data_IF_075567497855
#
_entry.id   IF_075567497855
#
_cell.length_a   1.000
_cell.length_b   1.000
_cell.length_c   1.000
_cell.angle_alpha   90.00
_cell.angle_beta   90.00
_cell.angle_gamma   90.00
#
_symmetry.space_group_name_H-M   'P 1'
#
loop_
_entity.id
_entity.type
_entity.pdbx_description
1 polymer ?
#
# COMPACT_ATOMS: atom_id res chain seq x y z
N UNK A 1 29.10 14.04 8.31
CA UNK A 1 27.91 12.95 8.49
C UNK A 1 26.32 13.61 8.03
N UNK A 2 26.41 14.78 7.29
CA UNK A 2 25.46 15.17 6.52
C UNK A 2 25.56 15.03 5.26
N UNK A 3 26.95 14.56 4.45
CA UNK A 3 27.14 14.32 3.66
C UNK A 3 26.09 13.03 2.97
N UNK A 4 25.87 12.17 3.67
CA UNK A 4 25.03 10.25 3.40
C UNK A 4 23.87 11.05 3.45
N UNK A 5 23.19 12.32 3.82
CA UNK A 5 21.70 12.77 4.34
C UNK A 5 21.75 13.04 2.31
N UNK A 6 23.17 13.85 1.97
CA UNK A 6 22.95 14.24 0.52
C UNK A 6 23.12 13.36 -0.40
N UNK A 7 23.88 12.50 -0.25
CA UNK A 7 24.16 11.65 -1.26
C UNK A 7 23.51 10.30 -1.78
N UNK A 8 22.35 9.76 -0.25
CA UNK A 8 21.79 8.57 -0.23
C UNK A 8 20.69 9.04 -1.76
N UNK A 9 19.98 10.38 -1.60
CA UNK A 9 19.05 10.73 -2.13
C UNK A 9 19.65 10.65 -3.93
N UNK A 10 21.21 11.42 -4.23
CA UNK A 10 21.51 11.67 -4.77
C UNK A 10 21.73 10.25 -5.77
N UNK A 11 22.51 9.24 -5.04
CA UNK A 11 22.55 8.01 -5.62
C UNK A 11 20.98 7.79 -6.30
N UNK A 12 19.96 7.30 -5.20
CA UNK A 12 18.97 6.92 -5.12
C UNK A 12 18.70 7.22 -6.69
N UNK A 13 18.79 8.40 -7.11
CA UNK A 13 17.98 9.30 -8.92
C UNK A 13 18.83 8.89 -9.42
N UNK A 14 20.36 8.30 -9.71
CA UNK A 14 21.64 8.25 -10.58
C UNK A 14 21.02 6.47 -10.47
N UNK A 15 20.77 5.41 -9.63
CA UNK A 15 20.86 4.31 -9.73
C UNK A 15 19.68 3.96 -11.10
N UNK A 16 20.31 2.82 -11.96
CA UNK A 16 19.19 2.40 -12.98
C UNK A 16 18.91 0.91 -12.94
N UNK A 17 18.84 0.18 -11.94
CA UNK A 17 18.41 -1.18 -11.68
C UNK A 17 17.54 -1.19 -10.39
N UNK A 18 17.92 -0.58 -9.88
CA UNK A 18 16.88 -0.76 -8.15
C UNK A 18 16.27 0.55 -7.95
N UNK A 19 14.84 0.40 -7.79
CA UNK A 19 14.14 1.65 -7.32
C UNK A 19 14.50 2.33 -6.43
N UNK A 20 14.63 4.19 -7.31
CA UNK A 20 14.62 5.26 -5.81
C UNK A 20 14.61 4.93 -4.69
N UNK A 21 13.05 4.79 -4.08
CA UNK A 21 12.95 4.62 -3.00
C UNK A 21 12.70 3.26 -2.44
N UNK A 22 13.36 2.01 -2.56
CA UNK A 22 14.42 0.98 -2.21
C UNK A 22 15.99 0.94 -1.74
N UNK A 23 16.83 2.52 -2.76
CA UNK A 23 17.59 2.70 -2.47
C UNK A 23 17.94 3.20 -1.61
N UNK A 24 16.78 4.54 -1.37
CA UNK A 24 16.80 5.14 0.12
C UNK A 24 16.37 4.50 0.97
N UNK A 25 15.37 3.42 1.13
CA UNK A 25 14.74 3.01 2.33
C UNK A 25 15.98 2.34 3.20
N UNK A 26 16.83 1.29 1.93
CA UNK A 26 17.96 0.21 2.77
C UNK A 26 18.58 1.14 2.79
N UNK A 27 19.34 2.35 2.46
CA UNK A 27 20.62 3.13 2.97
C UNK A 27 20.20 3.77 4.36
N UNK A 28 18.76 4.21 4.33
CA UNK A 28 18.10 4.78 5.48
C UNK A 28 18.09 3.91 6.81
N UNK A 29 17.94 2.98 6.13
CA UNK A 29 17.46 1.91 7.30
C UNK A 29 18.91 1.30 8.10
N UNK A 30 19.95 0.90 6.88
CA UNK A 30 21.24 0.61 7.42
C UNK A 30 21.91 2.18 8.25
N UNK A 31 21.70 2.94 8.34
CA UNK A 31 22.49 4.25 8.28
C UNK A 31 21.74 4.53 10.08
N UNK A 32 20.61 4.12 10.10
CA UNK A 32 19.38 4.45 11.17
C UNK A 32 20.30 3.47 12.21
N UNK A 33 20.27 1.65 11.99
CA UNK A 33 20.64 0.85 12.15
C UNK A 33 22.35 1.03 13.38
N UNK A 34 23.07 1.58 12.27
CA UNK A 34 24.58 2.10 12.90
C UNK A 34 24.14 2.94 13.47
N UNK A 35 23.28 4.40 13.58
CA UNK A 35 23.51 5.36 14.24
C UNK A 35 23.00 4.81 16.06
N UNK A 36 22.15 4.15 15.86
CA UNK A 36 21.60 3.06 16.74
C UNK A 36 22.41 2.32 17.87
N UNK A 37 23.56 1.81 16.94
CA UNK A 37 24.59 0.81 18.06
C UNK A 37 25.63 1.91 18.53
N UNK A 38 25.62 2.78 17.93
CA UNK A 38 26.89 4.41 18.73
C UNK A 38 26.56 4.64 20.33
N UNK A 39 25.29 4.95 20.26
CA UNK A 39 24.80 5.27 21.79
C UNK A 39 25.55 6.75 22.07
N UNK A 40 25.34 7.69 20.74
CA UNK A 40 26.08 8.76 20.86
C UNK A 40 25.09 9.77 21.08
N UNK A 41 25.09 10.38 22.08
CA UNK A 41 24.14 11.45 22.70
C UNK A 41 23.58 12.38 21.33
N UNK A 42 25.12 13.10 21.18
CA UNK A 42 25.18 14.29 19.75
C UNK A 42 24.45 13.59 18.45
N UNK A 43 24.56 12.34 18.19
CA UNK A 43 23.83 11.55 16.85
C UNK A 43 22.50 11.50 17.30
N UNK A 44 21.59 12.01 18.14
CA UNK A 44 20.10 11.88 18.28
C UNK A 44 19.59 11.81 17.35
N UNK A 45 19.83 13.31 16.90
CA UNK A 45 19.40 13.85 16.07
C UNK A 45 18.84 13.56 14.71
N UNK A 46 20.12 13.02 14.31
CA UNK A 46 20.67 12.33 13.15
C UNK A 46 20.08 10.60 13.10
N UNK A 47 20.11 10.25 13.86
CA UNK A 47 19.37 8.96 14.42
C UNK A 47 17.66 9.01 13.87
N UNK A 48 17.13 9.96 14.21
CA UNK A 48 15.66 10.14 14.22
C UNK A 48 15.52 10.97 12.82
N UNK A 49 16.29 11.42 12.14
CA UNK A 49 16.04 11.96 11.01
C UNK A 49 16.17 10.91 9.74
N UNK A 50 17.02 9.88 10.17
CA UNK A 50 17.32 8.57 9.35
C UNK A 50 16.12 7.65 9.32
N UNK A 51 15.60 7.65 10.86
CA UNK A 51 13.89 6.73 11.00
C UNK A 51 13.41 6.91 10.02
N UNK A 52 13.08 8.50 9.92
CA UNK A 52 12.11 9.39 9.74
C UNK A 52 12.25 9.18 8.13
N UNK A 53 13.58 9.75 7.50
CA UNK A 53 13.17 9.18 5.51
C UNK A 53 13.64 7.42 5.37
N UNK A 54 14.19 6.79 6.29
CA UNK A 54 13.72 5.04 6.34
C UNK A 54 12.04 5.10 5.97
N UNK A 55 11.68 5.87 6.68
CA UNK A 55 9.98 5.89 6.80
C UNK A 55 8.82 6.27 5.38
N UNK A 56 9.85 7.63 5.21
CA UNK A 56 9.08 8.31 3.83
C UNK A 56 9.29 7.45 2.86
N UNK A 57 10.15 6.57 2.59
CA UNK A 57 11.07 5.60 1.25
C UNK A 57 9.82 4.62 1.47
N UNK A 58 9.77 3.93 2.64
CA UNK A 58 9.36 2.92 2.88
C UNK A 58 7.45 3.06 2.37
N UNK A 59 7.16 3.90 3.49
CA UNK A 59 5.89 3.99 2.78
C UNK A 59 5.25 5.18 1.17
N UNK A 60 6.64 5.90 0.43
CA UNK A 60 6.61 5.76 -1.13
C UNK A 60 6.69 4.89 -1.89
N UNK A 61 7.24 3.43 -1.92
CA UNK A 61 7.79 2.54 -2.17
C UNK A 61 6.05 1.90 -1.86
N UNK A 62 5.98 1.75 -1.05
CA UNK A 62 4.15 1.10 -1.04
C UNK A 62 3.21 1.79 -1.92
N UNK A 63 3.03 3.01 -1.86
CA UNK A 63 2.32 3.81 -2.81
C UNK A 63 2.68 3.76 -4.13
N UNK A 64 3.92 3.65 -4.30
CA UNK A 64 4.23 3.55 -5.77
C UNK A 64 4.38 2.01 -6.57
N UNK A 65 4.52 0.81 -6.24
CA UNK A 65 4.91 -0.63 -6.11
C UNK A 65 3.17 -1.20 -5.80
N UNK A 66 2.94 -1.01 -4.67
CA UNK A 66 1.06 -1.17 -3.99
C UNK A 66 0.06 -0.68 -4.85
N UNK A 67 0.37 0.40 -5.22
CA UNK A 67 -1.01 1.57 -6.15
C UNK A 67 -1.80 1.20 -5.33
N UNK A 68 -2.77 0.65 -6.60
CA UNK A 68 -4.15 1.11 -6.19
C UNK A 68 -4.83 -0.25 -6.48
N UNK A 69 -4.75 -1.46 -5.88
CA UNK A 69 -5.70 -2.86 -5.85
C UNK A 69 -6.72 -2.25 -5.84
N UNK A 70 -7.35 -3.22 -6.12
CA UNK A 70 -8.99 -3.10 -7.20
C UNK A 70 -9.32 -2.16 -7.93
N UNK A 71 -8.27 -1.78 -8.47
CA UNK A 71 -8.37 -0.34 -9.31
C UNK A 71 -9.68 0.13 -9.57
N UNK A 72 -10.26 -0.67 -10.66
CA UNK A 72 -11.91 -0.34 -11.42
C UNK A 72 -12.92 -0.27 -10.43
N UNK A 73 -12.54 -0.82 -9.00
CA UNK A 73 -13.32 -0.60 -7.89
C UNK A 73 -12.79 0.61 -7.35
N UNK A 74 -12.09 0.85 -7.15
CA UNK A 74 -11.25 2.48 -6.68
C UNK A 74 -12.20 3.93 -7.70
N UNK A 75 -11.84 3.87 -9.23
CA UNK A 75 -12.45 4.34 -10.18
C UNK A 75 -13.55 4.49 -10.28
N UNK A 76 -14.89 3.70 -9.40
CA UNK A 76 -16.18 3.64 -9.54
C UNK A 76 -16.46 4.24 -8.45
N UNK A 77 -15.91 3.97 -7.07
CA UNK A 77 -16.00 4.97 -5.90
C UNK A 77 -15.62 6.33 -5.92
N UNK A 78 -14.43 7.04 -6.77
CA UNK A 78 -14.27 8.61 -7.50
C UNK A 78 -15.36 8.85 -8.09
N UNK A 79 -15.96 7.93 -9.08
CA UNK A 79 -16.80 8.59 -9.59
C UNK A 79 -18.56 8.83 -8.55
N UNK A 80 -18.89 7.91 -7.63
CA UNK A 80 -19.29 8.24 -6.81
C UNK A 80 -18.93 9.27 -6.29
N UNK A 81 -18.05 9.37 -5.26
CA UNK A 81 -17.40 10.90 -4.66
C UNK A 81 -17.63 12.06 -5.75
N UNK A 82 -17.73 11.94 -6.68
CA UNK A 82 -17.57 13.26 -7.69
C UNK A 82 -19.19 13.84 -7.76
N UNK A 83 -19.89 12.56 -7.67
CA UNK A 83 -21.36 13.24 -7.70
C UNK A 83 -21.66 13.30 -6.36
N UNK A 84 -21.30 12.80 -5.21
CA UNK A 84 -21.49 13.36 -4.11
C UNK A 84 -20.77 15.12 -3.85
N UNK A 85 -19.93 15.17 -4.04
CA UNK A 85 -18.97 16.59 -4.67
C UNK A 85 -20.05 17.28 -5.05
N UNK A 86 -20.99 17.07 -6.09
CA UNK A 86 -21.82 17.74 -6.98
C UNK A 86 -23.36 17.32 -6.37
N UNK A 87 -23.30 17.71 -5.12
CA UNK A 87 -24.76 17.34 -3.67
C UNK A 87 -25.55 16.35 -3.93
N UNK A 88 -25.36 15.29 -4.69
CA UNK A 88 -26.38 13.92 -4.69
C UNK A 88 -25.72 13.58 -3.00
N UNK A 89 -27.03 13.27 -2.51
CA UNK A 89 -26.93 12.76 -1.06
C UNK A 89 -26.01 10.61 -1.65
N UNK A 90 -25.33 10.62 -0.74
CA UNK A 90 -24.65 9.30 -0.51
C UNK A 90 -25.79 8.18 -0.43
N UNK A 91 -27.13 8.42 0.14
CA UNK A 91 -28.25 7.54 0.02
C UNK A 91 -28.67 7.47 -0.85
N UNK A 92 -28.71 8.09 -2.24
CA UNK A 92 -29.44 8.78 -3.23
C UNK A 92 -28.32 8.01 -4.57
N UNK A 93 -26.96 7.58 -4.08
CA UNK A 93 -26.23 7.35 -5.45
C UNK A 93 -27.01 6.38 -5.22
N UNK A 94 -27.65 5.33 -5.12
CA UNK A 94 -28.07 3.86 -5.81
C UNK A 94 -29.01 4.41 -6.85
N UNK A 95 -29.70 5.27 -7.14
CA UNK A 95 -30.70 5.28 -7.71
C UNK A 95 -29.90 5.89 -9.44
N UNK A 96 -28.55 6.11 -9.24
CA UNK A 96 -27.49 6.96 -10.41
C UNK A 96 -27.54 5.69 -11.08
N UNK A 97 -28.37 5.71 -12.24
CA UNK A 97 -27.85 4.57 -13.46
C UNK A 97 -26.40 4.22 -13.69
N UNK A 98 -25.28 5.20 -13.69
CA UNK A 98 -24.01 4.93 -13.59
C UNK A 98 -23.38 4.10 -12.37
N UNK A 99 -24.22 4.21 -11.23
CA UNK A 99 -23.53 4.32 -9.68
C UNK A 99 -24.54 2.87 -9.18
N UNK A 100 -25.45 2.50 -10.01
CA UNK A 100 -26.97 1.24 -9.24
C UNK A 100 -26.17 0.29 -8.56
N UNK A 101 -27.12 -0.35 -7.84
CA UNK A 101 -26.11 -1.84 -7.11
C UNK A 101 -26.24 -2.82 -7.91
N UNK A 102 -26.76 -2.60 -9.15
CA UNK A 102 -26.02 -3.66 -10.25
C UNK A 102 -24.71 -3.54 -10.95
N UNK A 103 -24.10 -1.94 -11.30
CA UNK A 103 -23.22 -1.92 -11.67
C UNK A 103 -22.44 -2.05 -10.72
N UNK A 104 -22.67 -1.42 -8.93
CA UNK A 104 -21.27 -1.93 -8.06
C UNK A 104 -20.83 -3.67 -8.14
N UNK A 105 -22.03 -4.23 -8.32
CA UNK A 105 -21.97 -5.71 -8.28
C UNK A 105 -21.22 -6.15 -9.45
N UNK A 106 -21.22 -5.71 -10.60
CA UNK A 106 -20.62 -6.18 -11.65
C UNK A 106 -19.13 -5.43 -11.31
N UNK A 107 -18.50 -4.45 -10.96
CA UNK A 107 -17.40 -4.45 -10.82
C UNK A 107 -16.56 -5.16 -9.62
N UNK A 108 -17.50 -5.52 -8.91
CA UNK A 108 -17.20 -6.37 -7.68
C UNK A 108 -16.97 -7.71 -8.64
N UNK A 109 -17.50 -8.06 -9.16
CA UNK A 109 -17.08 -9.48 -9.97
C UNK A 109 -16.12 -9.91 -10.38
N UNK A 110 -15.22 -8.31 -10.65
CA UNK A 110 -14.18 -8.69 -11.15
C UNK A 110 -13.03 -8.75 -10.42
N UNK A 111 -13.20 -8.71 -9.43
CA UNK A 111 -12.02 -9.11 -8.06
C UNK A 111 -12.60 -10.32 -7.42
N UNK A 112 -12.56 -11.39 -7.67
CA UNK A 112 -12.65 -12.82 -7.15
C UNK A 112 -11.54 -12.89 -6.50
N UNK A 113 -11.99 -13.38 -4.99
CA UNK A 113 -10.29 -13.40 -4.63
C UNK A 113 -9.32 -14.18 -4.61
N UNK A 114 -9.57 -15.42 -5.63
CA UNK A 114 -8.70 -15.98 -6.23
C UNK A 114 -7.04 -15.29 -7.26
N UNK A 115 -8.61 -13.98 -8.04
CA UNK A 115 -7.82 -13.29 -8.91
C UNK A 115 -6.93 -12.11 -7.88
N UNK A 116 -7.55 -12.04 -6.62
CA UNK A 116 -6.77 -10.95 -6.00
C UNK A 116 -5.70 -11.66 -5.36
N UNK A 117 -5.51 -12.88 -4.90
CA UNK A 117 -4.68 -13.35 -3.97
C UNK A 117 -2.92 -14.01 -5.15
N UNK A 118 -3.54 -14.16 -6.55
CA UNK A 118 -3.08 -13.93 -8.16
C UNK A 118 -2.21 -13.29 -7.60
N UNK A 119 -2.72 -11.83 -8.53
CA UNK A 119 -2.28 -10.66 -8.13
C UNK A 119 -0.96 -9.46 -6.94
N UNK A 120 -1.44 -10.56 -5.74
CA UNK A 120 -0.53 -10.20 -4.11
C UNK A 120 0.72 -11.63 -4.65
N UNK A 121 0.67 -12.65 -5.15
CA UNK A 121 1.77 -13.45 -5.44
C UNK A 121 2.76 -13.09 -6.42
N UNK A 122 2.07 -12.38 -7.23
CA UNK A 122 2.88 -11.21 -8.40
C UNK A 122 3.93 -10.60 -7.96
N UNK A 123 2.94 -9.58 -7.43
CA UNK A 123 3.82 -8.44 -6.56
C UNK A 123 4.71 -9.00 -5.35
N UNK A 124 4.52 -10.28 -4.14
CA UNK A 124 5.59 -10.25 -3.35
C UNK A 124 7.08 -10.23 -4.45
N UNK A 125 6.74 -11.24 -5.52
CA UNK A 125 7.99 -11.84 -6.37
C UNK A 125 8.85 -10.46 -6.63
N UNK A 126 7.84 -9.67 -7.21
CA UNK A 126 8.21 -8.24 -7.41
C UNK A 126 9.51 -7.57 -7.00
N UNK A 127 8.43 -7.37 -5.37
CA UNK A 127 8.92 -6.67 -4.15
C UNK A 127 10.44 -7.48 -4.15
N UNK A 128 10.78 -8.63 -3.98
CA UNK A 128 11.86 -9.84 -3.24
C UNK A 128 13.37 -9.27 -4.46
N UNK A 129 12.73 -9.40 -5.49
CA UNK A 129 13.71 -9.20 -6.42
C UNK A 129 14.13 -7.81 -6.53
N UNK A 130 13.43 -6.52 -6.24
CA UNK A 130 13.64 -5.37 -5.84
C UNK A 130 14.73 -5.00 -4.57
N UNK A 131 14.90 -6.14 -3.65
CA UNK A 131 15.17 -5.76 -2.31
C UNK A 131 16.57 -6.51 -2.01
N UNK A 132 17.27 -6.00 -1.35
CA UNK A 132 18.30 -6.96 -1.06
C UNK A 132 18.11 -7.60 0.14
N UNK A 133 18.90 -9.16 0.37
CA UNK A 133 18.52 -10.26 1.25
C UNK A 133 19.45 -9.19 2.65
N UNK A 134 20.44 -8.77 2.40
CA UNK A 134 21.28 -7.92 3.68
C UNK A 134 20.85 -6.92 4.96
N UNK A 135 19.57 -6.88 4.42
CA UNK A 135 18.94 -5.90 5.31
C UNK A 135 18.06 -6.60 5.82
N UNK A 136 16.84 -7.48 5.47
CA UNK A 136 16.11 -8.07 5.50
C UNK A 136 15.12 -7.54 6.08
N UNK A 137 14.84 -6.33 4.97
CA UNK A 137 13.71 -5.70 5.22
C UNK A 137 12.13 -6.30 3.71
N UNK A 138 12.00 -7.47 3.81
CA UNK A 138 10.96 -7.85 3.00
C UNK A 138 9.90 -8.00 3.14
N UNK A 139 9.84 -8.93 4.72
CA UNK A 139 9.04 -8.91 5.93
C UNK A 139 8.29 -7.43 6.37
N UNK A 140 8.99 -6.35 6.57
CA UNK A 140 8.61 -5.33 6.68
C UNK A 140 7.76 -4.54 5.66
N UNK A 141 8.84 -4.37 4.25
CA UNK A 141 7.93 -4.42 3.20
C UNK A 141 6.30 -4.87 2.83
N UNK A 142 6.48 -6.34 2.90
CA UNK A 142 5.32 -6.89 2.81
C UNK A 142 3.84 -7.07 3.99
N UNK A 143 4.30 -6.19 5.41
CA UNK A 143 3.43 -5.92 6.50
C UNK A 143 2.71 -4.65 5.93
N UNK A 144 3.57 -3.71 5.66
CA UNK A 144 3.15 -2.21 5.27
C UNK A 144 2.17 -2.81 4.11
N UNK A 145 2.38 -3.37 2.84
CA UNK A 145 1.75 -3.38 1.74
C UNK A 145 0.15 -4.62 2.07
N UNK A 146 0.34 -5.19 3.53
CA UNK A 146 -1.12 -5.55 3.59
C UNK A 146 -1.79 -4.62 4.61
N UNK A 147 -0.85 -3.75 5.61
CA UNK A 147 -1.75 -2.90 6.00
C UNK A 147 -2.21 -1.70 5.48
N UNK A 148 -1.58 -1.45 4.29
CA UNK A 148 -2.11 -0.22 3.68
C UNK A 148 -3.32 -0.78 2.41
N UNK A 149 -3.22 -2.46 2.14
CA UNK A 149 -4.59 -3.08 1.53
C UNK A 149 -5.42 -3.33 2.73
N UNK A 150 -5.58 -3.28 3.82
CA UNK A 150 -6.38 -3.61 4.73
C UNK A 150 -7.13 -2.34 5.15
N UNK A 151 -6.32 -0.66 4.84
CA UNK A 151 -6.90 0.23 4.96
C UNK A 151 -7.46 0.64 4.00
N UNK A 152 -7.41 0.51 2.40
CA UNK A 152 -8.22 0.73 1.21
C UNK A 152 -9.47 -0.02 1.54
N UNK A 153 -9.49 -1.36 1.64
CA UNK A 153 -10.57 -2.39 1.59
C UNK A 153 -11.64 -1.87 2.99
N UNK A 154 -11.04 -1.36 4.13
CA UNK A 154 -11.98 -0.59 5.24
C UNK A 154 -12.62 0.23 4.25
N UNK A 155 -11.85 1.57 3.75
CA UNK A 155 -12.12 2.09 2.93
C UNK A 155 -13.76 2.42 2.14
N UNK A 156 -13.49 1.28 1.36
CA UNK A 156 -14.30 0.53 0.18
C UNK A 156 -15.54 0.01 0.83
N UNK A 157 -15.27 -0.22 1.77
CA UNK A 157 -16.50 -1.10 2.76
C UNK A 157 -17.14 -0.01 3.16
N UNK A 158 -16.93 0.89 3.51
CA UNK A 158 -17.29 2.46 4.62
C UNK A 158 -18.04 3.50 3.35
N UNK A 159 -17.44 3.37 2.07
CA UNK A 159 -18.65 3.86 1.06
C UNK A 159 -19.46 2.80 0.50
N UNK A 160 -18.87 1.69 0.14
CA UNK A 160 -20.78 0.67 -0.09
C UNK A 160 -21.72 0.53 0.97
N UNK A 161 -21.28 1.20 2.73
CA UNK A 161 -22.17 1.08 4.00
C UNK A 161 -23.20 2.43 3.11
N UNK A 162 -22.11 3.64 3.22
CA UNK A 162 -23.02 4.77 2.86
C UNK A 162 -23.59 5.08 2.11
N UNK A 163 -23.41 4.55 0.42
CA UNK A 163 -23.83 5.11 -0.51
C UNK A 163 -25.11 3.77 -1.24
N UNK A 164 -24.76 2.26 -0.42
CA UNK A 164 -25.49 1.37 -0.64
C UNK A 164 -26.13 0.30 0.37
N UNK A 165 -27.26 1.40 1.56
CA UNK A 165 -27.21 1.19 2.65
C UNK A 165 -28.71 -0.19 2.43
N UNK A 166 -28.92 -1.48 3.36
CA UNK A 166 -29.52 -1.88 3.19
C UNK A 166 -29.65 -3.21 2.10
N UNK A 167 -28.43 -2.91 0.78
CA UNK A 167 -28.04 -3.16 0.01
C UNK A 167 -27.62 -5.22 -0.15
N UNK A 168 -26.56 -5.30 1.31
CA UNK A 168 -26.46 -6.55 1.71
C UNK A 168 -25.39 -6.89 0.50
N UNK A 169 -24.79 -6.01 -0.45
CA UNK A 169 -23.24 -6.12 -0.97
C UNK A 169 -22.26 -5.75 0.09
N UNK A 170 -21.63 -6.99 -0.39
CA UNK A 170 -20.34 -7.16 -0.30
C UNK A 170 -19.12 -7.70 -0.35
N UNK A 171 -17.79 -7.24 -0.75
CA UNK A 171 -16.68 -7.72 -1.53
C UNK A 171 -16.55 -9.32 -0.94
N UNK A 172 -16.18 -10.36 -2.62
CA UNK A 172 -16.40 -11.94 -2.41
C UNK A 172 -15.18 -12.11 -1.33
N UNK A 173 -14.54 -11.30 -0.43
CA UNK A 173 -13.62 -11.42 0.63
C UNK A 173 -13.29 -10.43 1.93
N UNK A 174 -13.12 -11.01 2.92
CA UNK A 174 -12.78 -10.23 3.98
C UNK A 174 -11.32 -9.50 4.25
N UNK A 175 -11.29 -8.94 5.49
CA UNK A 175 -9.96 -8.95 6.34
C UNK A 175 -9.32 -10.45 6.74
N UNK A 176 -10.21 -11.29 7.23
CA UNK A 176 -9.62 -12.37 7.36
C UNK A 176 -8.49 -13.27 6.28
N UNK A 177 -9.75 -13.55 5.09
CA UNK A 177 -8.92 -13.76 3.94
C UNK A 177 -7.63 -13.22 3.12
N UNK A 178 -7.59 -11.39 3.50
CA UNK A 178 -6.88 -10.78 3.21
C UNK A 178 -5.24 -11.10 4.07
N UNK A 179 -5.59 -11.41 5.37
CA UNK A 179 -4.30 -11.93 6.28
C UNK A 179 -3.73 -12.98 5.99
N UNK A 180 -5.33 -14.11 5.34
CA UNK A 180 -4.30 -15.50 4.98
C UNK A 180 -4.01 -15.07 4.19
N UNK A 181 -4.18 -14.47 2.69
CA UNK A 181 -3.32 -14.43 1.66
C UNK A 181 -1.96 -13.57 1.90
N UNK A 182 -1.94 -12.75 2.65
CA UNK A 182 -0.55 -11.96 3.05
C UNK A 182 0.25 -13.40 3.80
N UNK A 183 -0.05 -14.00 4.69
CA UNK A 183 0.90 -15.00 5.23
C UNK A 183 0.62 -15.91 4.61
N UNK A 184 0.02 -16.99 3.60
CA UNK A 184 0.50 -17.48 2.82
C UNK A 184 1.72 -17.65 1.89
N UNK A 185 1.14 -16.66 1.04
CA UNK A 185 2.18 -15.98 0.33
C UNK A 185 3.82 -15.81 0.90
N UNK A 186 3.98 -15.43 2.30
CA UNK A 186 5.41 -15.04 2.88
C UNK A 186 5.88 -16.48 3.10
N UNK A 187 4.67 -17.44 3.17
CA UNK A 187 5.47 -18.74 3.89
C UNK A 187 5.45 -19.84 2.56
N UNK A 188 5.18 -19.15 1.42
CA UNK A 188 5.24 -20.22 0.29
C UNK A 188 6.42 -20.24 -0.54
N UNK A 189 7.30 -18.86 -0.19
CA UNK A 189 8.73 -18.19 -0.82
C UNK A 189 10.21 -18.48 0.60
#
# INVERSE_FOLDING_TARGET
MGAMFEAIPRNAAEHHKTPEEVVKMENFHHLFALLSQLKISVLEKLRKDAKQKYSDALKAYVTQYFGRPLEKLNLFFEGVQARVAQGVKESEISYQMAYSKQELRKVIQQYPAREVKRGLDSLYRKVEKHLCEEENLLQVVWRAMQEEFITQYKYIEELIQRCYPGSMIMLDFTIQHILEFFSEIARSH
#
